data_IF_267506073915
#
_entry.id   IF_267506073915
#
_cell.length_a   1.000
_cell.length_b   1.000
_cell.length_c   1.000
_cell.angle_alpha   90.00
_cell.angle_beta   90.00
_cell.angle_gamma   90.00
#
_symmetry.space_group_name_H-M   'P 1'
#
loop_
_entity.id
_entity.type
_entity.pdbx_description
1 polymer ?
#
# COMPACT_ATOMS: atom_id res chain seq x y z
N UNK A 1 17.23 -7.44 6.79
CA UNK A 1 16.40 -6.32 7.25
C UNK A 1 15.50 -7.27 8.03
N UNK A 2 15.14 -5.90 9.30
CA UNK A 2 14.08 -6.71 10.36
C UNK A 2 12.46 -6.79 9.91
N UNK A 3 11.93 -7.24 10.81
CA UNK A 3 10.95 -7.80 10.39
C UNK A 3 9.69 -6.21 10.45
N UNK A 4 10.66 -5.66 11.49
CA UNK A 4 9.80 -4.49 11.97
C UNK A 4 9.99 -3.33 10.55
N UNK A 5 11.05 -3.29 10.14
CA UNK A 5 11.82 -2.05 9.61
C UNK A 5 10.90 -2.67 7.86
N UNK A 6 10.45 -3.88 7.61
CA UNK A 6 9.80 -4.29 6.36
C UNK A 6 8.46 -3.74 6.52
N UNK A 7 7.47 -4.14 7.77
CA UNK A 7 6.62 -3.33 8.12
C UNK A 7 6.23 -1.99 8.37
N UNK A 8 7.30 -1.24 8.45
CA UNK A 8 7.15 0.54 8.24
C UNK A 8 7.40 0.50 6.77
N UNK A 9 8.56 -0.09 5.79
CA UNK A 9 8.46 0.34 4.33
C UNK A 9 6.97 -0.03 3.76
N UNK A 10 6.56 -1.14 4.34
CA UNK A 10 5.10 -1.03 3.64
C UNK A 10 4.40 -0.48 3.73
N UNK A 11 4.11 -0.60 4.55
CA UNK A 11 3.18 1.09 5.52
C UNK A 11 3.35 2.17 4.44
N UNK A 12 5.07 2.28 4.56
CA UNK A 12 5.34 4.27 3.38
C UNK A 12 4.72 3.53 1.92
N UNK A 13 4.78 2.57 1.89
CA UNK A 13 4.48 1.67 0.51
C UNK A 13 2.71 2.82 0.20
N UNK A 14 2.26 1.61 0.82
CA UNK A 14 0.42 1.65 1.13
C UNK A 14 0.31 3.09 0.98
N UNK A 15 0.49 3.80 1.89
CA UNK A 15 0.48 5.34 1.42
C UNK A 15 0.95 6.24 0.33
N UNK A 16 2.28 5.45 -0.22
CA UNK A 16 2.34 6.32 -1.49
C UNK A 16 1.68 5.56 -2.89
N UNK A 17 0.64 4.48 -2.78
CA UNK A 17 0.32 3.93 -3.75
C UNK A 17 -1.53 4.60 -3.56
N UNK A 18 -1.92 4.71 -2.34
CA UNK A 18 -3.13 5.29 -2.28
C UNK A 18 -2.90 6.88 -2.48
N UNK A 19 -2.01 7.38 -2.42
CA UNK A 19 -1.86 9.20 -2.55
C UNK A 19 -1.50 9.05 -4.28
N UNK A 20 -0.87 8.54 -4.77
CA UNK A 20 -0.56 8.41 -6.36
C UNK A 20 -2.18 8.21 -6.73
N UNK A 21 -2.82 6.66 -6.56
CA UNK A 21 -4.35 6.22 -6.83
C UNK A 21 -5.19 7.57 -7.12
N UNK A 22 -5.46 7.88 -5.61
CA UNK A 22 -6.02 9.04 -5.82
C UNK A 22 -5.81 10.99 -6.68
N UNK A 23 -5.10 11.02 -6.25
CA UNK A 23 -4.09 12.26 -7.39
C UNK A 23 -4.05 12.11 -8.50
N UNK A 24 -3.96 10.83 -8.81
CA UNK A 24 -4.21 10.05 -10.53
C UNK A 24 -5.45 10.30 -10.93
N UNK A 25 -6.37 9.42 -10.32
CA UNK A 25 -7.89 9.59 -10.50
C UNK A 25 -8.76 11.06 -10.46
N UNK A 26 -8.22 12.16 -9.87
CA UNK A 26 -8.64 13.48 -9.87
C UNK A 26 -8.10 14.31 -10.79
N UNK A 27 -6.72 13.87 -11.29
CA UNK A 27 -6.15 14.90 -12.72
C UNK A 27 -7.07 14.43 -13.59
N UNK A 28 -6.79 12.73 -14.05
CA UNK A 28 -7.50 12.46 -14.93
C UNK A 28 -9.08 12.04 -15.22
N UNK A 29 -10.11 12.49 -13.98
CA UNK A 29 -10.98 12.32 -14.06
C UNK A 29 -12.35 13.43 -15.10
N UNK A 30 -12.90 12.52 -16.20
CA UNK A 30 -13.88 12.95 -17.35
C UNK A 30 -14.55 13.37 -16.70
N UNK A 31 -15.32 15.00 -17.33
CA UNK A 31 -16.66 15.53 -17.02
C UNK A 31 -17.62 14.45 -17.01
N UNK A 32 -18.29 14.17 -15.75
CA UNK A 32 -20.04 13.97 -15.62
C UNK A 32 -21.17 14.91 -16.48
N UNK A 33 -21.40 14.10 -17.77
CA UNK A 33 -22.41 14.86 -17.92
C UNK A 33 -24.05 14.46 -17.27
N UNK A 34 -24.23 15.61 -16.93
CA UNK A 34 -25.63 15.64 -15.48
C UNK A 34 -26.78 15.57 -16.52
N UNK A 35 -26.96 15.92 -17.99
CA UNK A 35 -27.89 15.76 -19.05
C UNK A 35 -27.62 15.65 -20.22
N UNK A 36 -28.55 15.17 -21.09
CA UNK A 36 -27.93 14.98 -22.55
C UNK A 36 -27.80 15.78 -23.77
N UNK A 37 -28.48 17.46 -23.00
CA UNK A 37 -28.13 18.70 -23.02
C UNK A 37 -26.95 19.93 -22.51
N UNK A 38 -26.36 19.30 -21.89
CA UNK A 38 -25.56 19.90 -20.68
C UNK A 38 -23.97 19.91 -21.88
N UNK A 39 -23.80 21.27 -22.46
CA UNK A 39 -23.14 21.55 -23.35
C UNK A 39 -21.52 21.14 -22.90
N UNK A 40 -21.01 20.98 -23.67
CA UNK A 40 -19.17 19.96 -23.63
C UNK A 40 -18.57 21.00 -23.23
N UNK A 41 -17.42 20.96 -22.15
CA UNK A 41 -16.30 21.99 -21.75
C UNK A 41 -15.37 22.08 -22.92
N UNK A 42 -14.99 23.19 -23.14
CA UNK A 42 -13.51 23.52 -24.56
C UNK A 42 -12.79 22.02 -23.97
N UNK A 43 -12.38 21.53 -24.95
CA UNK A 43 -10.94 20.56 -25.15
C UNK A 43 -9.59 21.35 -24.42
N UNK A 44 -10.06 19.86 -23.25
CA UNK A 44 -8.66 19.95 -22.99
C UNK A 44 -7.34 19.97 -23.61
N UNK A 45 -5.96 20.48 -23.30
CA UNK A 45 -4.69 20.05 -24.09
C UNK A 45 -4.95 18.35 -24.46
N UNK A 46 -4.31 17.62 -25.36
CA UNK A 46 -4.76 16.20 -25.52
C UNK A 46 -3.45 15.82 -24.83
N UNK A 47 -3.40 15.14 -23.84
CA UNK A 47 -1.48 14.73 -23.47
C UNK A 47 -0.86 13.87 -24.82
N UNK A 48 0.45 13.52 -24.89
CA UNK A 48 0.88 12.61 -26.09
C UNK A 48 0.46 11.67 -26.34
N UNK A 49 0.35 10.83 -27.40
CA UNK A 49 -0.59 9.60 -27.96
C UNK A 49 0.03 8.03 -27.64
N UNK A 50 1.26 8.54 -26.81
CA UNK A 50 2.16 7.23 -26.30
C UNK A 50 1.99 6.75 -25.09
N UNK A 51 1.15 7.59 -23.99
CA UNK A 51 0.89 6.80 -22.51
C UNK A 51 -0.03 6.52 -22.14
N UNK A 52 -0.92 5.95 -23.10
CA UNK A 52 -2.41 5.42 -22.89
C UNK A 52 -2.31 4.37 -22.64
N UNK A 53 -1.97 3.79 -21.00
CA UNK A 53 -2.73 2.87 -20.70
C UNK A 53 -4.46 3.32 -21.27
N UNK A 54 -5.25 3.00 -21.34
CA UNK A 54 -6.35 3.00 -21.28
C UNK A 54 -6.56 3.52 -19.85
N UNK A 55 -7.69 4.84 -19.73
CA UNK A 55 -7.67 5.15 -18.53
C UNK A 55 -8.78 4.56 -17.97
N UNK A 56 -9.00 3.96 -18.64
CA UNK A 56 -10.21 2.94 -17.98
C UNK A 56 -9.80 1.39 -17.38
N UNK A 57 -8.53 0.80 -17.45
CA UNK A 57 -7.64 -0.10 -16.81
C UNK A 57 -6.80 0.76 -16.13
N UNK A 58 -6.21 1.43 -15.65
CA UNK A 58 -4.84 2.24 -14.77
C UNK A 58 -5.94 2.19 -13.55
N UNK A 59 -7.17 2.42 -13.05
CA UNK A 59 -7.84 2.35 -11.45
C UNK A 59 -7.63 1.01 -11.24
N UNK A 60 -7.83 -0.28 -12.65
CA UNK A 60 -8.24 -1.66 -12.00
C UNK A 60 -6.39 -2.03 -11.64
N UNK A 61 -5.43 -1.55 -12.58
CA UNK A 61 -4.04 -1.81 -11.83
C UNK A 61 -3.74 -1.46 -10.83
N UNK A 62 -4.11 -0.22 -10.20
CA UNK A 62 -3.79 0.82 -8.47
C UNK A 62 -5.07 -0.24 -8.24
N UNK A 63 -6.22 -0.39 -8.41
CA UNK A 63 -6.29 -0.81 -7.02
C UNK A 63 -6.36 -2.49 -6.78
N UNK A 64 -5.30 -3.07 -8.73
CA UNK A 64 -4.79 -4.55 -7.46
C UNK A 64 -3.57 -4.08 -7.02
N UNK A 65 -2.66 -3.26 -7.48
CA UNK A 65 -1.25 -2.92 -6.61
C UNK A 65 -1.69 -3.02 -5.02
N UNK A 66 -2.85 -1.76 -4.45
CA UNK A 66 -3.26 -1.66 -3.20
C UNK A 66 -3.58 -2.75 -2.55
N UNK A 67 -4.21 -4.47 -3.10
CA UNK A 67 -5.08 -5.33 -2.64
C UNK A 67 -3.41 -6.37 -2.33
N UNK A 68 -2.72 -6.00 -3.37
CA UNK A 68 -1.71 -7.14 -3.31
C UNK A 68 -0.22 -5.96 -1.75
N UNK A 69 -0.53 -5.02 -1.66
CA UNK A 69 0.36 -4.21 -0.62
C UNK A 69 -0.07 -4.39 0.53
N UNK A 70 -1.49 -4.60 0.79
CA UNK A 70 -2.73 -4.82 1.98
C UNK A 70 -2.25 -6.36 2.23
N UNK A 71 -2.36 -7.49 1.01
CA UNK A 71 -1.48 -8.90 1.60
C UNK A 71 -0.65 -9.10 1.79
N UNK A 72 0.51 -8.28 1.57
CA UNK A 72 1.80 -8.28 2.13
C UNK A 72 2.10 -7.96 3.82
N UNK A 73 1.61 -6.50 4.01
CA UNK A 73 1.32 -5.79 5.34
C UNK A 73 0.78 -7.17 6.16
N UNK A 74 -0.25 -7.44 5.60
CA UNK A 74 -1.08 -9.09 6.61
C UNK A 74 0.17 -10.05 6.87
N UNK A 75 0.97 -10.31 5.88
CA UNK A 75 1.57 -11.38 5.91
C UNK A 75 3.10 -11.28 6.33
N UNK A 76 3.43 -9.95 6.92
CA UNK A 76 4.48 -9.62 7.66
C UNK A 76 3.96 -9.77 9.00
N UNK A 77 2.52 -9.14 9.29
CA UNK A 77 2.05 -8.97 10.64
C UNK A 77 2.20 -10.91 11.33
N UNK A 78 1.64 -11.60 10.27
CA UNK A 78 1.28 -12.93 10.78
C UNK A 78 2.74 -13.57 10.66
N UNK A 79 3.71 -13.27 10.49
CA UNK A 79 5.42 -13.64 10.41
C UNK A 79 5.99 -12.63 11.84
N UNK A 80 5.19 -11.57 12.66
CA UNK A 80 5.35 -11.29 13.48
C UNK A 80 5.96 -12.14 14.68
N UNK A 81 7.24 -12.27 15.73
CA UNK A 81 7.74 -13.35 16.42
C UNK A 81 6.24 -13.05 17.31
N UNK A 82 5.19 -14.10 17.67
CA UNK A 82 4.44 -13.87 18.86
C UNK A 82 5.13 -14.34 20.49
N UNK A 83 5.21 -12.60 20.83
CA UNK A 83 5.58 -12.65 22.19
C UNK A 83 4.72 -13.35 23.64
N UNK A 84 4.84 -14.73 23.25
CA UNK A 84 4.01 -15.63 23.99
C UNK A 84 4.64 -15.53 25.95
N UNK A 85 3.34 -14.88 26.33
CA UNK A 85 3.56 -14.23 28.02
C UNK A 85 4.14 -13.17 28.19
N UNK A 86 4.14 -12.19 27.56
CA UNK A 86 4.57 -10.87 27.02
C UNK A 86 5.97 -10.25 27.21
N UNK A 87 6.69 -9.20 28.05
CA UNK A 87 8.11 -8.67 28.30
C UNK A 87 8.48 -9.93 28.69
N UNK A 88 7.67 -9.96 30.25
CA UNK A 88 8.32 -10.76 31.46
C UNK A 88 9.20 -12.42 31.13
N UNK A 89 7.97 -12.79 30.41
CA UNK A 89 8.69 -14.50 29.67
C UNK A 89 9.63 -14.12 28.55
N UNK A 90 9.69 -12.62 27.95
CA UNK A 90 10.51 -12.63 26.48
C UNK A 90 12.45 -12.33 27.67
N UNK A 91 12.44 -11.91 28.69
CA UNK A 91 13.19 -11.84 29.60
C UNK A 91 13.72 -12.90 29.96
N UNK A 92 12.68 -13.53 30.90
CA UNK A 92 13.18 -14.89 30.86
C UNK A 92 13.55 -15.93 30.89
N UNK A 93 13.28 -16.38 29.33
CA UNK A 93 14.08 -16.93 28.05
C UNK A 93 15.10 -16.39 27.73
N UNK A 94 15.16 -15.14 27.76
CA UNK A 94 16.46 -14.46 27.27
C UNK A 94 18.23 -15.13 28.19
N UNK A 95 17.68 -14.37 30.07
CA UNK A 95 18.33 -15.38 31.14
C UNK A 95 18.56 -16.24 31.24
N UNK A 96 17.57 -17.63 30.81
CA UNK A 96 17.97 -18.87 30.43
C UNK A 96 18.29 -18.82 29.40
N UNK A 97 18.45 -19.07 28.41
CA UNK A 97 19.77 -18.85 27.39
C UNK A 97 20.96 -18.15 27.42
N UNK A 98 20.98 -16.88 28.47
CA UNK A 98 22.71 -16.75 28.91
C UNK A 98 23.25 -17.52 29.69
N UNK A 99 21.81 -18.03 30.73
CA UNK A 99 22.67 -19.22 31.71
C UNK A 99 23.01 -20.56 30.82
N UNK A 100 22.67 -21.23 29.92
CA UNK A 100 22.87 -22.16 29.30
C UNK A 100 24.02 -22.05 28.47
N UNK A 101 24.29 -20.94 27.73
CA UNK A 101 25.52 -20.66 27.09
C UNK A 101 27.18 -20.30 27.86
N UNK A 102 27.20 -20.09 29.28
CA UNK A 102 27.52 -19.75 30.22
C UNK A 102 27.99 -20.74 30.77
N UNK A 103 27.53 -22.37 30.41
CA UNK A 103 27.86 -23.33 31.16
C UNK A 103 28.79 -24.54 30.14
#
# INVERSE_FOLDING_TARGET
MDIISQLQEQVNSIAALTFNTFGTLQRDATPVKLSPNYPDPPPAPVPPPDDATKFEDQPKLMSAALVKAAKQFDALVAALPLSDGGEEAQLKRIEELQCGMDA
#
